data_IF_843963006027
#
_entry.id   IF_843963006027
#
_cell.length_a   1.000
_cell.length_b   1.000
_cell.length_c   1.000
_cell.angle_alpha   90.00
_cell.angle_beta   90.00
_cell.angle_gamma   90.00
#
_symmetry.space_group_name_H-M   'P 1'
#
loop_
_entity.id
_entity.type
_entity.pdbx_description
1 polymer ?
#
# COMPACT_ATOMS: atom_id res chain seq x y z
N UNK A 1 55.60 16.73 22.42
CA UNK A 1 55.38 14.98 23.54
C UNK A 1 55.38 13.64 22.51
N UNK A 2 56.11 13.06 23.01
CA UNK A 2 56.04 11.65 22.16
C UNK A 2 54.70 10.28 22.83
N UNK A 3 54.29 10.68 21.73
CA UNK A 3 52.87 9.87 21.71
C UNK A 3 53.36 8.36 21.35
N UNK A 4 53.33 7.43 22.28
CA UNK A 4 53.04 5.88 22.48
C UNK A 4 51.88 5.85 21.51
N UNK A 5 51.99 4.77 20.65
CA UNK A 5 51.01 3.55 19.88
C UNK A 5 50.05 2.91 21.31
N UNK A 6 48.97 2.89 21.36
CA UNK A 6 47.82 2.12 21.73
C UNK A 6 47.20 1.40 21.10
N UNK A 7 46.83 0.22 20.48
CA UNK A 7 46.08 -0.61 19.88
C UNK A 7 45.01 0.03 20.05
N UNK A 8 44.25 0.36 18.89
CA UNK A 8 42.51 0.09 18.80
C UNK A 8 42.25 -1.34 18.96
N UNK A 9 41.53 -1.44 20.57
CA UNK A 9 40.25 -2.75 20.34
C UNK A 9 39.54 -2.81 19.52
N UNK A 10 39.03 -3.35 18.15
CA UNK A 10 38.01 -3.37 17.80
C UNK A 10 36.71 -4.02 18.73
N UNK A 11 35.97 -3.06 19.27
CA UNK A 11 34.80 -3.59 19.82
C UNK A 11 33.75 -3.76 18.42
N UNK A 12 34.21 -5.01 18.69
CA UNK A 12 32.63 -5.45 17.59
C UNK A 12 31.46 -5.54 18.61
N UNK A 13 30.71 -4.56 18.42
CA UNK A 13 29.32 -4.39 19.25
C UNK A 13 28.75 -5.44 17.84
N UNK A 14 28.07 -6.67 18.24
CA UNK A 14 27.35 -7.69 17.07
C UNK A 14 26.29 -7.29 17.29
N UNK A 15 25.49 -6.03 16.69
CA UNK A 15 24.31 -6.25 16.66
C UNK A 15 23.68 -7.61 15.79
N UNK A 16 22.75 -7.70 16.16
CA UNK A 16 22.76 -8.96 15.62
C UNK A 16 21.55 -8.37 14.80
N UNK A 17 21.83 -8.23 13.58
CA UNK A 17 21.35 -8.01 12.00
C UNK A 17 20.62 -10.20 11.88
N UNK A 18 19.11 -9.16 11.77
CA UNK A 18 18.25 -10.73 11.64
C UNK A 18 18.47 -10.58 9.92
N UNK A 19 19.06 -11.52 9.69
CA UNK A 19 19.82 -11.91 8.04
C UNK A 19 18.53 -11.79 7.57
N UNK A 20 18.13 -10.59 6.57
CA UNK A 20 16.96 -10.59 6.06
C UNK A 20 17.40 -11.42 4.48
N UNK A 21 16.76 -12.85 4.42
CA UNK A 21 16.55 -13.63 3.09
C UNK A 21 15.96 -12.13 2.15
N UNK A 22 17.25 -12.33 0.78
CA UNK A 22 16.50 -11.59 -0.21
C UNK A 22 16.15 -12.23 -1.25
N UNK A 23 14.67 -11.96 -0.42
CA UNK A 23 12.98 -12.24 -1.34
C UNK A 23 13.65 -11.26 -2.91
N UNK A 24 13.09 -11.40 -3.73
CA UNK A 24 13.52 -9.92 -4.62
C UNK A 24 12.76 -9.07 -4.20
N UNK A 25 13.08 -8.04 -4.28
CA UNK A 25 13.14 -6.58 -4.23
C UNK A 25 11.17 -6.00 -4.18
N UNK A 26 10.29 -7.19 -4.56
CA UNK A 26 9.03 -6.99 -5.02
C UNK A 26 8.46 -7.00 -3.71
N UNK A 27 7.66 -5.89 -3.53
CA UNK A 27 6.42 -5.67 -2.48
C UNK A 27 7.34 -4.92 -1.26
N UNK A 28 8.63 -4.49 -1.04
CA UNK A 28 9.72 -4.28 -0.02
C UNK A 28 9.38 -2.77 0.21
N UNK A 29 8.76 -2.33 1.23
CA UNK A 29 8.18 -1.11 1.76
C UNK A 29 9.84 -0.54 2.26
N UNK A 30 9.57 0.71 1.81
CA UNK A 30 10.56 1.62 2.81
C UNK A 30 10.03 2.93 2.88
N UNK A 31 10.77 3.07 4.00
CA UNK A 31 10.84 5.52 3.88
C UNK A 31 11.82 5.90 3.14
N UNK A 32 10.98 6.55 2.05
CA UNK A 32 11.61 7.82 1.50
C UNK A 32 11.71 8.92 2.32
N UNK A 33 13.03 9.42 2.90
CA UNK A 33 12.94 10.66 3.41
C UNK A 33 14.20 11.84 3.15
N UNK A 34 13.47 13.02 3.27
CA UNK A 34 15.00 13.92 2.82
C UNK A 34 14.07 15.42 4.22
N UNK A 35 15.61 15.43 4.68
CA UNK A 35 14.69 16.55 5.88
C UNK A 35 14.79 17.74 5.08
N UNK A 36 14.31 19.21 5.75
CA UNK A 36 14.29 20.44 5.44
C UNK A 36 15.27 20.69 4.44
N UNK A 37 17.01 20.47 4.92
CA UNK A 37 17.63 21.07 4.06
C UNK A 37 18.23 20.10 3.25
N UNK A 38 18.06 19.14 2.96
CA UNK A 38 17.47 17.65 1.80
C UNK A 38 19.37 16.71 2.38
N UNK A 39 19.13 17.14 3.82
CA UNK A 39 20.34 15.99 4.54
C UNK A 39 20.02 16.08 5.87
N UNK A 40 19.81 14.51 6.38
CA UNK A 40 20.06 13.37 5.46
C UNK A 40 19.09 13.26 4.55
N UNK A 41 19.62 12.54 3.25
CA UNK A 41 18.25 12.15 2.23
C UNK A 41 18.70 10.37 1.85
N UNK A 42 17.42 9.80 2.39
CA UNK A 42 17.43 8.64 2.03
C UNK A 42 16.47 8.05 1.29
N UNK A 43 16.75 7.53 0.23
CA UNK A 43 15.79 7.21 -1.14
C UNK A 43 16.11 5.81 -1.76
N UNK A 44 16.51 4.76 -0.75
CA UNK A 44 16.55 2.97 -0.72
C UNK A 44 16.42 2.42 0.62
N UNK A 45 16.73 0.89 0.69
CA UNK A 45 16.96 0.62 1.60
C UNK A 45 18.66 0.18 2.19
N UNK A 46 19.30 0.31 1.19
CA UNK A 46 20.53 -0.19 1.08
C UNK A 46 21.32 -0.44 2.25
N UNK A 47 21.30 0.98 3.06
CA UNK A 47 21.81 1.20 4.28
C UNK A 47 23.00 2.37 4.13
N UNK A 48 23.28 3.07 3.07
CA UNK A 48 24.37 3.44 2.86
C UNK A 48 24.88 4.23 1.33
N UNK A 49 25.06 5.63 1.39
CA UNK A 49 25.15 6.58 0.15
C UNK A 49 26.18 7.26 0.36
N UNK A 50 26.66 7.28 -0.79
CA UNK A 50 27.81 8.75 -1.42
C UNK A 50 27.00 9.92 -1.70
N UNK A 51 27.45 10.94 -1.21
CA UNK A 51 27.17 12.36 -1.89
C UNK A 51 27.74 13.04 -2.80
N UNK A 52 27.27 13.66 -3.49
CA UNK A 52 28.25 14.47 -4.67
C UNK A 52 29.74 14.96 -3.91
N UNK A 53 29.56 15.50 -3.19
CA UNK A 53 31.16 15.75 -2.08
C UNK A 53 32.12 14.89 -1.77
N UNK A 54 31.61 13.31 -1.67
CA UNK A 54 32.14 12.68 -1.10
C UNK A 54 31.69 12.31 0.50
N UNK A 55 30.94 12.75 0.82
CA UNK A 55 30.07 12.22 2.48
C UNK A 55 29.49 11.01 2.51
N UNK A 56 29.75 10.13 2.91
CA UNK A 56 29.32 8.84 3.30
C UNK A 56 28.22 8.99 3.84
N UNK A 57 27.21 8.48 3.76
CA UNK A 57 26.00 8.40 5.40
C UNK A 57 25.57 6.83 5.12
N UNK A 58 25.61 6.24 6.21
CA UNK A 58 25.07 5.47 6.54
C UNK A 58 23.74 5.71 7.32
N UNK A 59 22.86 4.43 7.96
CA UNK A 59 21.67 4.01 8.35
C UNK A 59 21.18 2.80 8.37
N UNK A 60 20.46 2.41 9.30
CA UNK A 60 19.52 1.43 9.40
C UNK A 60 17.98 1.01 8.40
N UNK A 61 18.27 0.56 7.71
CA UNK A 61 16.22 0.27 6.91
C UNK A 61 15.99 -0.68 8.13
N UNK A 62 14.58 -0.44 8.42
CA UNK A 62 13.21 -1.04 8.48
C UNK A 62 12.65 -1.12 6.99
N UNK A 63 12.83 -2.43 6.73
CA UNK A 63 11.61 -2.65 5.60
C UNK A 63 10.83 -3.51 6.19
N UNK A 64 9.50 -4.03 4.98
CA UNK A 64 8.46 -4.72 5.19
C UNK A 64 7.95 -5.41 4.23
N UNK A 65 8.01 -6.63 3.88
CA UNK A 65 7.12 -7.22 2.93
C UNK A 65 6.09 -7.14 2.77
N UNK A 66 5.03 -6.50 1.78
CA UNK A 66 3.63 -5.67 1.75
C UNK A 66 2.96 -7.03 0.56
N UNK A 67 2.71 -8.49 0.89
CA UNK A 67 2.43 -9.44 -0.16
C UNK A 67 0.76 -9.66 0.22
N UNK A 68 0.33 -9.31 1.56
CA UNK A 68 -0.89 -9.07 2.00
C UNK A 68 -1.36 -8.21 2.28
N UNK A 69 -3.14 -8.30 2.66
CA UNK A 69 -3.64 -7.35 3.83
C UNK A 69 -2.96 -7.61 5.23
N UNK A 70 -2.66 -6.37 5.78
CA UNK A 70 -1.78 -6.28 7.30
C UNK A 70 -1.79 -4.93 7.59
N UNK A 71 -1.00 -5.44 8.77
CA UNK A 71 -0.40 -3.64 9.30
C UNK A 71 1.35 -3.91 9.64
N UNK A 72 1.35 -2.87 8.75
CA UNK A 72 3.05 -2.92 8.25
C UNK A 72 4.02 -1.50 9.44
N UNK A 73 5.20 -2.06 9.79
CA UNK A 73 5.89 -0.58 10.22
C UNK A 73 7.49 -1.23 9.54
N UNK A 74 7.49 0.39 8.63
CA UNK A 74 9.05 0.68 8.03
C UNK A 74 9.77 1.82 9.08
N UNK A 75 10.99 1.46 8.86
CA UNK A 75 11.90 2.59 9.64
C UNK A 75 12.97 2.80 9.25
N UNK A 76 13.51 3.84 9.06
CA UNK A 76 14.88 4.69 9.29
C UNK A 76 15.35 4.80 10.78
N UNK A 77 16.62 4.95 10.89
CA UNK A 77 17.42 4.61 12.27
C UNK A 77 18.89 4.68 11.83
N UNK A 78 19.27 4.89 13.36
CA UNK A 78 20.90 5.40 13.38
C UNK A 78 21.37 6.45 12.25
N UNK A 79 21.17 7.07 11.76
CA UNK A 79 21.93 8.20 10.93
C UNK A 79 22.95 8.36 10.84
N UNK A 80 23.99 8.10 10.25
CA UNK A 80 25.66 8.56 10.57
C UNK A 80 26.02 8.58 9.34
N UNK A 81 27.04 10.25 9.63
CA UNK A 81 27.73 10.85 8.28
C UNK A 81 29.39 10.37 8.35
N UNK A 82 29.91 10.40 7.46
CA UNK A 82 31.58 10.36 7.81
C UNK A 82 31.85 11.69 7.86
N UNK A 83 32.98 11.87 8.81
CA UNK A 83 33.55 13.27 9.15
C UNK A 83 35.41 13.41 8.75
N UNK A 84 35.82 14.06 7.92
CA UNK A 84 37.56 14.04 8.21
C UNK A 84 37.62 14.61 9.28
N UNK A 85 38.73 14.46 10.27
CA UNK A 85 39.50 15.92 10.60
C UNK A 85 40.31 16.48 10.32
N UNK A 86 40.07 18.24 10.14
CA UNK A 86 41.04 18.60 8.97
C UNK A 86 42.05 19.09 9.36
N UNK A 87 42.91 18.83 10.66
CA UNK A 87 43.92 18.70 11.55
C UNK A 87 44.85 17.24 11.23
N UNK A 88 44.45 16.26 10.98
CA UNK A 88 44.82 15.09 10.89
C UNK A 88 44.78 14.53 9.96
N UNK A 89 43.61 14.69 9.22
CA UNK A 89 43.27 14.02 7.97
C UNK A 89 42.48 12.71 8.55
N UNK A 90 42.00 12.24 9.41
CA UNK A 90 41.29 10.65 9.79
C UNK A 90 40.16 10.89 9.61
N UNK A 91 39.23 9.99 9.27
CA UNK A 91 37.89 10.17 8.40
C UNK A 91 37.42 9.22 10.10
N UNK A 92 36.18 9.75 10.03
CA UNK A 92 35.24 9.18 11.16
C UNK A 92 33.90 8.77 10.93
N UNK A 93 32.90 8.23 11.37
CA UNK A 93 31.33 8.39 11.26
C UNK A 93 30.26 8.62 12.49
N UNK A 94 30.03 10.06 12.19
CA UNK A 94 29.10 10.79 13.38
C UNK A 94 27.42 10.88 13.53
N UNK A 95 26.98 10.95 14.09
CA UNK A 95 25.39 10.63 13.96
C UNK A 95 24.92 11.97 13.27
N UNK A 96 23.64 11.71 12.63
CA UNK A 96 22.66 13.16 12.08
C UNK A 96 21.72 12.99 12.97
N UNK A 97 21.66 14.61 13.25
CA UNK A 97 20.16 14.94 13.39
C UNK A 97 19.35 15.12 12.08
N UNK A 98 18.03 14.70 11.85
CA UNK A 98 17.20 15.27 10.91
C UNK A 98 16.78 16.19 11.67
N UNK A 99 15.99 17.46 10.70
CA UNK A 99 14.75 18.67 11.46
C UNK A 99 14.11 18.32 9.86
N UNK A 100 12.58 18.78 10.04
CA UNK A 100 11.97 18.99 8.79
C UNK A 100 11.73 17.78 7.86
N UNK A 101 11.35 18.02 7.11
CA UNK A 101 10.95 17.02 5.65
C UNK A 101 11.11 17.82 4.76
N UNK A 102 11.61 17.73 3.57
CA UNK A 102 11.02 18.04 2.21
C UNK A 102 10.13 16.75 1.22
N UNK A 103 10.58 15.77 1.83
CA UNK A 103 10.53 14.66 1.00
C UNK A 103 10.36 13.61 2.16
N UNK A 104 8.81 13.26 2.46
CA UNK A 104 8.63 11.52 3.27
C UNK A 104 7.35 10.93 3.06
N UNK A 105 7.87 9.74 2.59
CA UNK A 105 7.03 8.92 1.92
C UNK A 105 7.28 7.49 2.49
N UNK A 106 5.99 6.62 2.13
CA UNK A 106 6.24 5.12 2.18
C UNK A 106 6.49 4.80 1.05
N UNK A 107 7.30 4.36 0.37
CA UNK A 107 7.28 3.64 -0.89
C UNK A 107 7.15 2.35 -1.02
N UNK A 108 6.35 1.40 -1.64
CA UNK A 108 6.72 -0.16 -1.70
C UNK A 108 6.61 -0.36 -3.20
N UNK A 109 7.95 -1.19 -3.04
CA UNK A 109 8.35 -1.53 -4.56
C UNK A 109 7.23 -2.51 -5.86
N UNK A 110 6.89 -2.58 -6.62
CA UNK A 110 6.87 -3.51 -7.42
C UNK A 110 5.02 -3.22 -7.08
N UNK A 111 4.26 -2.88 -6.09
CA UNK A 111 3.29 -3.21 -5.55
C UNK A 111 2.10 -3.15 -6.70
N UNK A 112 1.95 -1.40 -6.73
CA UNK A 112 1.25 -0.84 -7.83
C UNK A 112 0.55 -1.47 -9.06
N UNK A 113 2.19 -2.18 -9.89
CA UNK A 113 2.06 -2.60 -11.32
C UNK A 113 1.60 -4.17 -10.71
N UNK A 114 1.92 -5.28 -9.66
CA UNK A 114 1.47 -6.45 -9.34
C UNK A 114 0.08 -6.40 -9.28
N UNK A 115 -0.87 -4.91 -8.44
CA UNK A 115 -2.19 -5.24 -8.45
C UNK A 115 -3.08 -4.70 -9.38
N UNK A 116 -2.29 -4.02 -10.63
CA UNK A 116 -2.70 -3.40 -11.85
C UNK A 116 -3.62 -2.19 -11.46
N UNK A 117 -3.19 -1.52 -10.20
CA UNK A 117 -3.45 -0.25 -10.44
C UNK A 117 -2.47 1.08 -10.80
N UNK A 118 -1.48 0.75 -11.32
CA UNK A 118 -0.36 1.73 -11.95
C UNK A 118 -0.59 1.78 -13.16
N UNK A 119 0.43 2.83 -14.01
CA UNK A 119 0.91 2.82 -14.81
C UNK A 119 0.71 2.13 -15.99
N UNK A 120 -0.08 2.10 -17.12
CA UNK A 120 -0.47 1.09 -17.86
C UNK A 120 -1.61 0.01 -17.81
N UNK A 121 -2.49 0.03 -16.10
CA UNK A 121 -4.12 -0.08 -16.26
C UNK A 121 -4.76 0.55 -17.06
N UNK A 122 -5.75 -0.01 -17.41
CA UNK A 122 -6.41 0.53 -17.92
C UNK A 122 -7.48 1.35 -17.02
N UNK A 123 -7.40 2.84 -17.66
CA UNK A 123 -8.27 4.18 -16.43
C UNK A 123 -6.85 4.63 -15.99
N UNK A 124 -5.84 4.46 -15.74
CA UNK A 124 -4.47 4.98 -15.38
C UNK A 124 -4.47 6.54 -16.11
N UNK A 125 -4.13 6.14 -17.14
CA UNK A 125 -3.16 7.12 -18.48
C UNK A 125 -3.51 8.87 -18.05
N UNK A 126 -4.87 8.87 -17.84
CA UNK A 126 -5.91 10.09 -17.78
C UNK A 126 -5.50 10.92 -16.37
N UNK A 127 -5.19 10.33 -15.58
CA UNK A 127 -5.00 10.67 -14.15
C UNK A 127 -3.99 11.53 -14.48
N UNK A 128 -3.89 12.70 -13.48
CA UNK A 128 -2.92 13.69 -13.37
C UNK A 128 -2.27 14.35 -11.96
N UNK A 129 -3.28 14.06 -10.85
CA UNK A 129 -3.23 14.15 -9.09
C UNK A 129 -3.01 13.24 -8.66
N UNK A 130 -2.64 13.32 -7.47
CA UNK A 130 -2.11 12.32 -6.13
C UNK A 130 -4.02 11.61 -6.17
N UNK A 131 -4.47 12.97 -5.99
CA UNK A 131 -6.10 12.36 -5.24
C UNK A 131 -6.63 11.46 -6.80
N UNK A 132 -6.75 11.70 -7.71
CA UNK A 132 -7.24 11.00 -9.08
C UNK A 132 -6.27 9.38 -9.18
N UNK A 133 -5.08 8.98 -8.32
CA UNK A 133 -4.41 8.04 -8.66
C UNK A 133 -5.34 7.18 -7.64
N UNK A 134 -5.08 7.77 -5.81
CA UNK A 134 -5.54 7.47 -5.14
C UNK A 134 -7.18 6.74 -5.17
N UNK A 135 -8.01 7.36 -5.95
CA UNK A 135 -9.44 6.98 -6.41
C UNK A 135 -9.47 5.86 -7.07
N UNK A 136 -8.42 6.27 -7.98
CA UNK A 136 -8.61 4.83 -9.07
C UNK A 136 -7.74 3.38 -8.39
N UNK A 137 -7.08 3.58 -7.17
CA UNK A 137 -6.18 2.19 -6.20
C UNK A 137 -7.52 2.33 -5.65
N UNK A 138 -8.43 3.16 -4.76
CA UNK A 138 -9.84 2.71 -4.27
C UNK A 138 -10.80 1.93 -5.11
N UNK A 139 -10.76 2.43 -6.44
CA UNK A 139 -11.72 1.96 -6.90
C UNK A 139 -11.51 0.62 -7.58
N UNK A 140 -10.32 -0.03 -7.37
CA UNK A 140 -10.05 -1.54 -7.74
C UNK A 140 -9.76 -2.30 -6.52
N UNK A 141 -10.38 -1.63 -5.21
CA UNK A 141 -10.30 -2.13 -3.66
C UNK A 141 -9.22 -1.96 -2.87
N UNK A 142 -8.04 -1.11 -3.07
CA UNK A 142 -6.98 -1.21 -2.33
C UNK A 142 -7.14 0.08 -1.32
N UNK A 143 -6.73 -0.02 0.15
CA UNK A 143 -7.05 1.30 0.55
C UNK A 143 -5.92 1.26 2.05
N UNK A 144 -5.50 2.26 1.82
CA UNK A 144 -4.61 2.76 3.12
C UNK A 144 -5.11 3.41 4.22
N UNK A 145 -5.14 3.02 5.41
CA UNK A 145 -5.14 3.39 6.58
C UNK A 145 -4.64 3.67 8.00
N UNK A 146 -5.04 4.16 9.00
CA UNK A 146 -3.87 3.96 10.06
C UNK A 146 -2.95 3.86 10.37
N UNK A 147 -2.52 4.86 9.79
CA UNK A 147 -0.90 5.85 9.22
C UNK A 147 -0.43 6.35 11.05
N UNK A 148 0.50 5.66 11.10
CA UNK A 148 0.92 6.59 12.76
C UNK A 148 2.24 6.38 12.41
N UNK A 149 3.20 7.71 12.92
CA UNK A 149 4.34 8.26 12.97
C UNK A 149 4.75 8.56 14.03
N UNK A 150 5.98 7.36 14.39
CA UNK A 150 6.84 8.23 15.72
C UNK A 150 8.46 7.91 15.45
N UNK A 151 8.85 8.98 16.61
CA UNK A 151 10.28 9.53 16.24
C UNK A 151 11.15 9.51 17.25
N UNK A 152 12.35 9.37 17.36
CA UNK A 152 13.17 8.87 18.24
C UNK A 152 14.55 10.53 18.54
N UNK A 153 14.41 11.20 19.27
CA UNK A 153 15.06 11.67 19.64
C UNK A 153 16.03 11.29 21.18
N UNK A 154 17.61 11.25 21.41
CA UNK A 154 18.21 10.61 22.54
C UNK A 154 17.75 9.25 22.49
N UNK A 155 17.04 9.45 23.99
CA UNK A 155 16.35 8.21 24.14
C UNK A 155 14.72 8.45 24.28
N UNK A 156 14.37 9.30 24.18
CA UNK A 156 12.68 9.88 24.08
C UNK A 156 11.94 9.60 22.94
N UNK A 157 11.21 8.69 23.21
CA UNK A 157 10.31 8.47 21.87
C UNK A 157 8.59 9.25 22.51
N UNK A 158 8.29 9.72 20.55
CA UNK A 158 7.12 10.44 20.91
C UNK A 158 6.34 10.35 19.24
N UNK A 159 5.01 10.87 19.34
CA UNK A 159 4.34 10.65 18.09
C UNK A 159 4.25 12.29 17.49
N UNK A 160 4.27 11.90 15.91
CA UNK A 160 3.50 13.21 15.41
C UNK A 160 2.28 13.06 14.78
N UNK A 161 1.62 14.27 15.33
CA UNK A 161 0.29 14.04 14.39
C UNK A 161 0.08 13.98 13.10
N UNK A 162 -1.17 13.22 13.17
CA UNK A 162 -1.20 12.44 11.10
C UNK A 162 -2.98 12.69 11.09
N UNK A 163 -2.83 13.78 10.28
CA UNK A 163 -4.32 13.42 9.52
C UNK A 163 -4.34 12.63 9.03
N UNK A 164 -5.18 11.13 8.82
CA UNK A 164 -4.83 10.84 8.27
C UNK A 164 -5.81 10.71 6.61
N UNK A 165 -6.73 11.74 7.14
CA UNK A 165 -8.14 12.05 5.91
C UNK A 165 -7.04 12.69 4.56
N UNK A 166 -6.14 13.05 4.75
CA UNK A 166 -4.90 13.94 3.82
C UNK A 166 -4.38 13.24 3.41
N UNK A 167 -3.66 12.37 3.11
CA UNK A 167 -2.83 11.14 3.22
C UNK A 167 -3.32 11.02 1.98
N UNK A 168 -2.70 11.14 0.52
CA UNK A 168 -2.83 10.34 -0.92
C UNK A 168 -2.19 8.91 -0.59
N UNK A 169 -2.15 8.10 -1.35
CA UNK A 169 -1.98 6.79 -1.41
C UNK A 169 -2.15 6.23 -3.08
N UNK A 170 -1.18 5.06 -3.48
CA UNK A 170 -1.27 4.71 -4.92
C UNK A 170 -0.10 4.83 -5.99
N UNK A 171 0.04 4.89 -7.34
CA UNK A 171 1.06 4.86 -8.15
C UNK A 171 0.97 6.25 -8.44
N UNK A 172 1.77 6.97 -7.56
CA UNK A 172 1.50 8.50 -7.32
C UNK A 172 2.28 8.80 -8.40
N UNK A 173 3.52 8.37 -8.78
CA UNK A 173 4.90 8.79 -9.92
C UNK A 173 4.95 7.94 -11.16
N UNK A 174 3.71 6.82 -11.43
CA UNK A 174 3.77 6.54 -12.50
C UNK A 174 4.77 5.36 -12.82
N UNK A 175 5.26 4.72 -11.80
CA UNK A 175 6.96 4.14 -11.38
C UNK A 175 6.62 2.27 -11.37
N UNK A 176 5.03 2.03 -11.08
CA UNK A 176 4.45 0.77 -10.68
C UNK A 176 4.59 0.84 -9.07
N UNK A 177 5.46 1.54 -8.35
CA UNK A 177 5.32 1.74 -6.71
C UNK A 177 4.22 1.85 -6.42
N UNK A 178 3.35 1.29 -4.97
CA UNK A 178 2.61 2.09 -3.99
C UNK A 178 3.29 3.07 -2.96
N UNK A 179 2.76 4.17 -3.54
CA UNK A 179 3.41 5.08 -2.42
C UNK A 179 2.13 5.74 -1.71
N UNK A 180 2.67 5.77 -1.02
CA UNK A 180 2.15 6.84 1.00
C UNK A 180 2.61 7.58 1.20
N UNK A 181 2.11 9.02 0.54
CA UNK A 181 2.44 10.46 0.39
C UNK A 181 2.00 11.20 1.84
N UNK A 182 3.07 11.51 2.34
CA UNK A 182 3.07 11.64 3.68
C UNK A 182 3.45 13.33 4.27
N UNK A 183 4.53 13.81 3.28
CA UNK A 183 4.74 15.35 2.63
C UNK A 183 5.95 14.91 1.32
N UNK A 184 5.59 16.20 0.47
CA UNK A 184 6.51 16.07 -0.92
C UNK A 184 6.24 17.37 -1.45
N UNK A 185 7.40 18.15 -1.38
CA UNK A 185 7.90 19.33 -1.60
C UNK A 185 7.65 19.40 -3.32
N UNK A 186 7.04 18.27 -4.16
CA UNK A 186 7.03 18.63 -5.32
C UNK A 186 5.78 17.54 -5.78
N UNK A 187 4.77 17.16 -4.69
CA UNK A 187 3.49 16.49 -4.87
C UNK A 187 2.52 17.37 -4.60
N UNK A 188 1.46 16.73 -4.26
CA UNK A 188 -0.18 17.46 -3.89
C UNK A 188 0.13 18.01 -2.61
N UNK A 189 0.50 16.88 -1.93
CA UNK A 189 0.77 17.28 -0.14
C UNK A 189 1.28 18.53 0.48
N UNK A 190 2.31 18.87 -0.23
CA UNK A 190 2.78 20.31 0.13
C UNK A 190 1.78 21.33 0.17
N UNK A 191 0.50 21.19 -0.26
CA UNK A 191 -0.93 22.38 -0.37
C UNK A 191 -1.32 22.23 0.81
N UNK A 192 -1.32 20.62 1.08
CA UNK A 192 -2.44 20.52 2.61
C UNK A 192 -1.43 19.53 3.02
N UNK A 193 -0.95 19.35 3.82
CA UNK A 193 -0.40 18.08 4.55
C UNK A 193 -0.82 17.98 5.42
N UNK A 194 -0.81 16.00 5.74
CA UNK A 194 -0.98 14.82 6.55
C UNK A 194 -0.56 15.71 8.49
N UNK A 195 0.73 16.19 7.84
CA UNK A 195 0.98 16.70 9.43
C UNK A 195 2.26 17.94 9.23
N UNK A 196 1.95 18.43 10.55
CA UNK A 196 3.26 19.12 9.98
C UNK A 196 4.77 19.12 10.23
N UNK A 197 5.39 19.38 9.13
CA UNK A 197 6.80 18.73 8.71
C UNK A 197 7.68 19.48 9.82
N UNK A 198 7.51 20.52 10.68
CA UNK A 198 8.35 21.42 11.72
C UNK A 198 8.58 20.03 12.91
N UNK A 199 7.76 19.25 12.95
CA UNK A 199 7.43 18.49 14.29
C UNK A 199 7.90 16.91 14.27
N UNK A 200 9.03 17.41 12.75
CA UNK A 200 9.82 15.64 12.26
C UNK A 200 11.38 16.37 13.15
N UNK A 201 11.75 16.06 14.08
CA UNK A 201 12.97 16.29 14.96
C UNK A 201 13.50 15.28 15.26
N UNK A 202 14.66 13.73 14.74
CA UNK A 202 15.01 12.69 15.36
C UNK A 202 16.39 12.82 15.09
N UNK A 203 17.25 11.75 15.81
CA UNK A 203 18.91 11.25 15.68
C UNK A 203 19.03 9.83 15.87
N UNK A 204 18.16 8.85 15.99
CA UNK A 204 17.74 7.82 16.20
C UNK A 204 16.75 7.40 15.42
N UNK A 205 15.57 7.13 15.26
CA UNK A 205 14.72 6.81 14.44
C UNK A 205 13.73 7.64 13.95
N UNK A 206 13.26 7.18 12.75
CA UNK A 206 11.79 7.81 12.65
C UNK A 206 10.80 6.09 11.99
N UNK A 207 9.43 5.74 12.39
CA UNK A 207 8.91 5.13 12.07
C UNK A 207 7.56 5.25 11.38
N UNK A 208 6.99 4.70 10.56
CA UNK A 208 6.01 4.86 9.57
C UNK A 208 4.75 3.22 10.03
N UNK A 209 4.19 2.90 10.82
CA UNK A 209 3.07 2.40 10.88
C UNK A 209 1.62 2.60 9.60
N UNK A 210 1.57 1.45 9.40
CA UNK A 210 0.29 1.79 8.16
C UNK A 210 -0.53 0.26 8.02
N UNK A 211 -1.90 0.53 7.83
CA UNK A 211 -2.65 -0.57 7.55
C UNK A 211 -2.98 -0.84 5.96
N UNK A 212 -2.72 -1.64 5.27
CA UNK A 212 -2.91 -1.50 3.39
C UNK A 212 -4.27 -2.63 4.04
N UNK A 213 -4.88 -2.53 2.78
CA UNK A 213 -6.47 -3.72 2.79
C UNK A 213 -6.39 -4.25 0.61
N UNK A 214 -7.01 -4.62 0.74
CA UNK A 214 -7.32 -5.30 -1.25
C UNK A 214 -6.29 -6.37 -1.36
N UNK A 215 -5.20 -6.20 -1.02
CA UNK A 215 -4.21 -7.46 -1.91
C UNK A 215 -4.56 -7.98 -1.52
N UNK A 216 -5.17 -9.09 -0.73
CA UNK A 216 -5.83 -10.77 -1.01
C UNK A 216 -7.02 -10.41 -1.40
N UNK A 217 -7.72 -10.02 -2.08
CA UNK A 217 -8.61 -9.80 -2.58
C UNK A 217 -8.20 -10.13 -4.10
N UNK A 218 -7.21 -9.18 -4.43
CA UNK A 218 -6.83 -8.54 -5.83
C UNK A 218 -5.89 -9.86 -6.43
N UNK A 219 -5.25 -10.52 -5.97
CA UNK A 219 -3.94 -11.30 -5.59
C UNK A 219 -4.55 -12.87 -5.30
N UNK A 220 -5.70 -12.92 -4.81
CA UNK A 220 -5.92 -14.73 -4.48
C UNK A 220 -5.83 -15.07 -3.19
N UNK A 221 -4.60 -14.28 -2.51
CA UNK A 221 -3.97 -14.64 -1.23
C UNK A 221 -4.66 -14.72 0.27
N UNK A 222 -5.71 -14.53 0.38
CA UNK A 222 -6.88 -14.52 1.15
C UNK A 222 -7.30 -16.15 1.12
N UNK A 223 -6.88 -16.40 2.20
CA UNK A 223 -7.26 -17.83 3.06
C UNK A 223 -8.57 -18.87 2.12
N UNK A 224 -7.83 -20.13 1.40
CA UNK A 224 -9.26 -20.34 0.43
C UNK A 224 -10.25 -20.82 1.16
N UNK A 225 -11.62 -20.50 0.63
CA UNK A 225 -12.62 -20.72 1.26
C UNK A 225 -12.78 -21.98 1.98
N UNK A 226 -12.67 -22.68 2.89
CA UNK A 226 -12.87 -23.84 3.53
C UNK A 226 -14.53 -24.39 3.98
N UNK A 227 -14.91 -24.38 2.84
CA UNK A 227 -16.19 -25.05 2.51
C UNK A 227 -15.91 -26.18 1.70
N UNK A 228 -16.08 -26.73 2.49
CA UNK A 228 -15.74 -28.35 2.54
C UNK A 228 -16.98 -29.22 2.60
N UNK A 229 -18.04 -29.38 1.89
CA UNK A 229 -19.61 -29.82 1.95
C UNK A 229 -19.14 -31.27 2.24
N UNK A 230 -19.27 -31.33 3.80
CA UNK A 230 -19.20 -33.02 4.34
C UNK A 230 -20.74 -33.54 3.87
N UNK A 231 -21.12 -33.43 2.34
CA UNK A 231 -21.92 -34.86 1.92
C UNK A 231 -21.29 -36.03 2.53
N UNK A 232 -21.71 -36.38 3.22
CA UNK A 232 -21.60 -38.23 3.98
C UNK A 232 -23.41 -38.56 3.05
N UNK A 233 -22.94 -39.29 2.17
CA UNK A 233 -24.31 -40.19 1.34
C UNK A 233 -24.87 -41.29 2.73
N UNK A 234 -25.55 -41.13 3.35
CA UNK A 234 -26.71 -41.54 4.03
C UNK A 234 -27.00 -42.74 3.20
N UNK A 235 -27.70 -44.09 3.15
CA UNK A 235 -28.38 -44.93 2.72
C UNK A 235 -28.25 -45.39 1.63
N UNK A 236 -27.96 -47.20 1.75
CA UNK A 236 -27.65 -47.96 1.15
C UNK A 236 -29.09 -48.27 0.59
N UNK A 237 -29.43 -48.93 -0.70
CA UNK A 237 -30.19 -49.73 -1.11
C UNK A 237 -29.64 -51.01 -1.94
N UNK A 238 -29.80 -52.11 -0.49
CA UNK A 238 -29.40 -53.68 -0.99
C UNK A 238 -30.74 -54.14 -2.02
N UNK A 239 -30.35 -54.94 -3.10
CA UNK A 239 -30.69 -56.08 -3.58
C UNK A 239 -31.10 -55.97 -4.96
N UNK A 240 -30.20 -57.12 -5.88
CA UNK A 240 -30.45 -56.99 -7.33
C UNK A 240 -32.25 -58.28 -7.36
N UNK A 241 -32.65 -59.00 -8.54
CA UNK A 241 -33.05 -58.30 -9.44
C UNK A 241 -34.43 -59.78 -9.94
N UNK A 242 -35.16 -59.54 -10.83
CA UNK A 242 -36.45 -60.33 -11.51
C UNK A 242 -37.32 -60.29 -12.48
N UNK A 243 -36.70 -60.96 -13.63
CA UNK A 243 -37.43 -61.42 -14.39
C UNK A 243 -38.43 -61.02 -15.92
N UNK A 244 -37.73 -60.56 -17.34
CA UNK A 244 -38.58 -60.85 -17.92
C UNK A 244 -40.24 -60.96 -18.85
N UNK A 245 -40.57 -61.31 -20.15
CA UNK A 245 -41.32 -60.30 -21.03
C UNK A 245 -42.32 -60.76 -21.21
N UNK A 246 -43.54 -59.50 -21.17
CA UNK A 246 -45.26 -60.07 -22.42
C UNK A 246 -45.54 -58.84 -22.56
N UNK A 247 -45.00 -58.88 -24.09
CA UNK A 247 -46.13 -58.65 -25.18
C UNK A 247 -47.56 -57.56 -25.63
N UNK A 248 -47.38 -56.62 -26.69
CA UNK A 248 -48.33 -55.80 -27.40
C UNK A 248 -49.56 -56.02 -27.28
N UNK A 249 -50.30 -55.72 -27.82
CA UNK A 249 -50.76 -53.69 -28.24
C UNK A 249 -52.23 -53.29 -28.03
N UNK A 250 -52.32 -51.96 -28.49
CA UNK A 250 -53.55 -51.81 -28.61
C UNK A 250 -54.11 -49.87 -29.14
N UNK A 251 -53.76 -49.38 -29.91
CA UNK A 251 -54.87 -48.72 -30.78
C UNK A 251 -55.44 -47.19 -30.15
N UNK A 252 -55.16 -46.15 -30.54
CA UNK A 252 -55.91 -45.15 -30.69
C UNK A 252 -55.05 -43.21 -31.73
N UNK A 253 -55.02 -43.37 -32.42
CA UNK A 253 -55.63 -42.79 -33.54
C UNK A 253 -56.04 -41.56 -32.90
N UNK A 254 -54.91 -40.30 -33.32
CA UNK A 254 -55.65 -38.98 -34.37
C UNK A 254 -54.98 -37.82 -34.18
N UNK A 255 -53.82 -37.81 -35.51
CA UNK A 255 -53.26 -36.15 -36.30
C UNK A 255 -52.91 -34.91 -35.78
N UNK A 256 -51.30 -35.82 -36.41
CA UNK A 256 -50.20 -34.07 -36.66
C UNK A 256 -50.93 -33.41 -37.39
N UNK A 257 -50.21 -32.43 -37.37
CA UNK A 257 -49.08 -31.15 -36.73
C UNK A 257 -49.36 -29.73 -36.43
N UNK A 258 -48.32 -29.45 -35.21
CA UNK A 258 -48.02 -28.11 -35.52
C UNK A 258 -47.08 -27.78 -34.64
N UNK A 259 -45.59 -27.87 -35.25
CA UNK A 259 -44.44 -26.75 -34.94
C UNK A 259 -44.60 -26.19 -33.74
N UNK A 260 -42.96 -26.61 -33.26
CA UNK A 260 -41.98 -26.35 -32.09
C UNK A 260 -41.83 -24.47 -32.68
N UNK A 261 -42.00 -23.67 -31.78
CA UNK A 261 -41.21 -22.68 -31.62
C UNK A 261 -41.47 -21.76 -30.34
N UNK A 262 -40.48 -22.14 -28.97
CA UNK A 262 -40.71 -21.65 -27.96
C UNK A 262 -40.44 -20.05 -27.77
N UNK A 263 -40.54 -19.34 -26.59
CA UNK A 263 -40.01 -18.17 -26.05
C UNK A 263 -40.90 -17.27 -25.02
N UNK A 264 -41.00 -18.24 -24.12
CA UNK A 264 -41.39 -16.96 -22.92
C UNK A 264 -42.27 -15.66 -22.70
N UNK A 265 -43.44 -15.96 -21.97
CA UNK A 265 -44.30 -14.85 -21.39
C UNK A 265 -43.53 -14.42 -20.23
N UNK A 266 -43.76 -13.22 -19.64
CA UNK A 266 -45.01 -12.79 -19.05
C UNK A 266 -43.86 -11.20 -18.61
N UNK A 267 -45.17 -10.26 -18.50
CA UNK A 267 -45.31 -8.75 -17.68
C UNK A 267 -44.54 -7.97 -17.81
N UNK A 268 -44.80 -6.91 -18.96
CA UNK A 268 -44.71 -5.66 -18.48
C UNK A 268 -45.27 -4.63 -17.20
N UNK A 269 -44.55 -4.12 -16.61
CA UNK A 269 -45.51 -3.14 -15.37
C UNK A 269 -44.81 -1.71 -16.15
N UNK A 270 -45.32 -0.68 -16.11
CA UNK A 270 -44.84 0.70 -16.62
C UNK A 270 -45.54 1.89 -15.50
N UNK A 271 -44.93 2.51 -14.96
CA UNK A 271 -45.14 3.33 -14.31
C UNK A 271 -44.62 5.21 -14.68
N UNK A 272 -44.99 5.91 -15.50
CA UNK A 272 -44.97 7.40 -15.67
C UNK A 272 -45.41 8.01 -14.21
N UNK A 273 -44.91 8.82 -13.63
CA UNK A 273 -46.06 10.28 -13.18
C UNK A 273 -44.69 11.37 -12.86
N UNK A 274 -44.78 12.39 -14.04
CA UNK A 274 -44.16 13.82 -13.94
C UNK A 274 -45.17 14.07 -13.42
N UNK A 275 -44.85 15.46 -12.64
CA UNK A 275 -45.61 16.48 -12.03
C UNK A 275 -44.38 17.65 -11.51
N UNK A 276 -44.35 18.43 -12.33
CA UNK A 276 -43.59 19.74 -11.83
C UNK A 276 -44.69 21.24 -11.32
N UNK A 277 -44.14 21.87 -10.78
CA UNK A 277 -44.51 23.33 -9.92
C UNK A 277 -43.64 24.37 -9.43
N UNK A 278 -43.34 25.32 -9.98
CA UNK A 278 -42.41 26.25 -9.47
C UNK A 278 -43.30 26.90 -8.71
N UNK A 279 -42.42 28.25 -8.09
CA UNK A 279 -43.01 29.21 -7.38
C UNK A 279 -41.46 30.20 -7.05
N UNK A 280 -41.19 31.26 -8.02
CA UNK A 280 -40.47 32.15 -8.28
C UNK A 280 -41.24 33.06 -7.09
N UNK A 281 -40.30 33.70 -6.42
CA UNK A 281 -41.00 35.20 -5.49
C UNK A 281 -39.72 36.01 -5.66
N UNK A 282 -39.71 37.29 -6.29
CA UNK A 282 -39.22 38.47 -6.50
C UNK A 282 -39.61 39.40 -5.48
N UNK A 283 -38.87 40.25 -4.98
CA UNK A 283 -38.80 41.53 -4.32
C UNK A 283 -38.03 41.92 -2.96
N UNK A 284 -37.15 42.27 -2.86
CA UNK A 284 -37.32 44.34 -3.18
C UNK A 284 -35.91 44.93 -2.68
N UNK A 285 -35.90 45.84 -3.97
CA UNK A 285 -34.41 46.68 -3.41
C UNK A 285 -35.35 48.31 -2.79
N UNK A 286 -34.97 48.59 -2.18
CA UNK A 286 -34.80 50.26 -1.70
C UNK A 286 -33.37 51.23 -1.36
N UNK A 287 -32.95 51.66 -2.64
CA UNK A 287 -32.73 53.02 -2.39
C UNK A 287 -31.69 53.22 -1.46
#
# INVERSE_FOLDING_TARGET
MKLRKIMAGVVATSIAATMAVAASAENTAIVMFADADWYPGIFDSTGEAEGSDGTITQWTAGTADVSKDGTYTVSIGDIQASMIDEETGDESMGPVTAEGAVVFNVDIEGLSEALGIGKGADGYDDLKTAAEKMEFAKSKGVNVTDVVIKQVMGEEESEIAVDNSKIYFGDIEGNGKLRIELYNDFGDTKKDAPLDVTDIYFDKSLSVTFTITGIDAILGTGEEPTDEPTDEPTDEPTDEPTDEPTEEPTTGDSTKPSTDTGVEGIAAVAAVAVLAAGAVVVAKKRK
#
